data_IF_359655431837
#
_entry.id   IF_359655431837
#
_cell.length_a   1.000
_cell.length_b   1.000
_cell.length_c   1.000
_cell.angle_alpha   90.00
_cell.angle_beta   90.00
_cell.angle_gamma   90.00
#
_symmetry.space_group_name_H-M   'P 1'
#
loop_
_entity.id
_entity.type
_entity.pdbx_description
1 polymer ?
#
# COMPACT_ATOMS: atom_id res chain seq x y z
N UNK A 1 19.36 13.17 3.13
CA UNK A 1 18.22 13.22 2.65
C UNK A 1 17.41 11.91 2.75
N UNK A 2 16.00 11.59 3.58
CA UNK A 2 15.76 10.64 2.81
C UNK A 2 14.66 10.37 1.75
N UNK A 3 15.56 9.12 1.07
CA UNK A 3 14.76 8.81 -0.34
C UNK A 3 13.24 7.71 -0.13
N UNK A 4 11.97 7.94 -0.72
CA UNK A 4 10.79 7.45 -0.55
C UNK A 4 10.85 7.01 -1.80
N UNK A 5 9.71 5.66 -1.72
CA UNK A 5 9.32 4.86 -2.83
C UNK A 5 7.94 5.27 -2.10
N UNK A 6 6.61 5.55 -3.13
CA UNK A 6 5.34 5.91 -3.48
C UNK A 6 4.43 4.91 -4.40
N UNK A 7 3.33 4.36 -3.38
CA UNK A 7 2.57 4.21 -4.75
C UNK A 7 1.07 4.39 -4.15
N UNK A 8 0.28 5.14 -5.20
CA UNK A 8 -0.96 5.74 -5.33
C UNK A 8 -1.96 4.43 -5.52
N UNK A 9 -2.73 4.30 -4.74
CA UNK A 9 -4.32 3.33 -5.03
C UNK A 9 -4.71 2.48 -6.48
N UNK A 10 -3.48 2.60 -7.26
CA UNK A 10 -3.57 1.32 -8.34
C UNK A 10 -3.10 -0.30 -8.23
N UNK A 11 -3.23 -0.74 -6.70
CA UNK A 11 -2.85 -2.48 -7.00
C UNK A 11 -3.93 -3.17 -7.50
N UNK A 12 -5.47 -2.52 -6.92
CA UNK A 12 -6.82 -3.09 -7.33
C UNK A 12 -6.89 -3.46 -9.01
N UNK A 13 -6.49 -2.47 -9.84
CA UNK A 13 -6.92 -2.66 -11.06
C UNK A 13 -6.56 -3.84 -11.89
N UNK A 14 -7.08 -4.75 -12.29
CA UNK A 14 -7.78 -6.18 -12.92
C UNK A 14 -6.06 -6.23 -13.06
N UNK A 15 -5.70 -5.53 -14.15
CA UNK A 15 -4.14 -6.21 -14.82
C UNK A 15 -3.46 -6.53 -14.16
N UNK A 16 -3.01 -6.03 -12.50
CA UNK A 16 -2.15 -6.76 -11.84
C UNK A 16 -2.82 -7.97 -10.88
N UNK A 17 -3.55 -8.35 -11.33
CA UNK A 17 -4.16 -9.50 -10.51
C UNK A 17 -3.87 -10.83 -11.18
N UNK A 18 -2.95 -11.06 -11.87
CA UNK A 18 -2.18 -12.15 -12.29
C UNK A 18 -1.03 -12.29 -11.38
N UNK A 19 -1.05 -11.01 -10.69
CA UNK A 19 0.51 -11.48 -9.93
C UNK A 19 0.39 -11.18 -8.48
N UNK A 20 0.71 -11.60 -7.18
CA UNK A 20 0.52 -11.37 -6.39
C UNK A 20 0.45 -10.48 -5.39
N UNK A 21 -0.04 -9.91 -4.71
CA UNK A 21 0.14 -8.65 -4.27
C UNK A 21 1.70 -8.03 -3.34
N UNK A 22 2.19 -9.32 -2.62
CA UNK A 22 3.27 -9.69 -2.00
C UNK A 22 4.21 -9.48 -2.92
N UNK A 23 4.29 -9.45 -4.30
CA UNK A 23 5.12 -9.28 -5.18
C UNK A 23 5.42 -8.11 -5.64
N UNK A 24 4.87 -7.14 -5.53
CA UNK A 24 4.50 -5.83 -5.77
C UNK A 24 5.53 -5.10 -4.23
N UNK A 25 5.08 -5.34 -3.19
CA UNK A 25 5.12 -5.06 -2.12
C UNK A 25 7.10 -5.30 -1.95
N UNK A 26 7.07 -6.71 -2.10
CA UNK A 26 9.00 -6.79 -2.04
C UNK A 26 9.50 -5.94 -3.15
N UNK A 27 8.96 -5.94 -4.17
CA UNK A 27 9.73 -5.18 -5.30
C UNK A 27 9.99 -3.57 -4.96
N UNK A 28 9.00 -3.15 -4.48
CA UNK A 28 9.08 -1.85 -4.48
C UNK A 28 9.86 -1.20 -2.57
N UNK A 29 9.96 -2.21 -1.91
CA UNK A 29 10.35 -2.65 -0.41
C UNK A 29 12.23 -2.76 -1.05
N UNK A 30 12.35 -3.05 -2.23
CA UNK A 30 13.87 -3.29 -2.67
C UNK A 30 14.62 -2.09 -3.67
N UNK A 31 13.84 -1.22 -3.62
CA UNK A 31 13.65 0.42 -4.22
C UNK A 31 14.01 1.19 -2.96
N UNK A 32 13.73 0.90 -1.59
CA UNK A 32 13.77 1.83 -0.53
C UNK A 32 14.77 1.54 0.12
N UNK A 33 16.15 2.77 -0.17
CA UNK A 33 17.45 2.51 0.77
C UNK A 33 17.28 2.44 2.36
N UNK A 34 18.32 1.86 3.09
CA UNK A 34 18.39 1.95 4.42
C UNK A 34 17.84 3.24 4.90
N UNK A 35 17.44 3.61 5.34
CA UNK A 35 17.19 4.81 6.37
C UNK A 35 15.56 5.69 5.26
N UNK A 36 15.35 4.89 4.37
CA UNK A 36 14.24 5.26 3.43
C UNK A 36 12.85 5.13 4.07
N UNK A 37 12.08 5.50 3.35
CA UNK A 37 10.24 5.64 3.61
C UNK A 37 9.26 5.07 2.61
N UNK A 38 8.76 3.39 2.56
CA UNK A 38 8.18 3.24 2.27
C UNK A 38 6.53 3.49 2.21
N UNK A 39 5.80 4.55 0.96
CA UNK A 39 4.41 4.52 1.46
C UNK A 39 3.26 4.05 0.31
N UNK A 40 2.38 3.39 1.04
CA UNK A 40 1.25 3.32 0.23
C UNK A 40 -0.21 3.54 0.87
N UNK A 41 -1.17 4.66 -0.57
CA UNK A 41 -2.03 4.44 -0.18
C UNK A 41 -2.92 3.00 -1.16
N UNK A 42 -3.56 2.79 -0.34
CA UNK A 42 -4.58 1.63 -1.01
C UNK A 42 -6.22 1.50 -0.92
N UNK A 43 -6.48 0.76 -1.58
CA UNK A 43 -8.08 0.64 -1.33
C UNK A 43 -8.80 -0.36 -0.70
N UNK A 44 -9.70 -0.42 -0.09
CA UNK A 44 -9.76 -1.17 0.86
C UNK A 44 -11.10 -2.52 0.83
N UNK A 45 -11.85 -3.42 0.43
CA UNK A 45 -12.66 -3.74 0.53
C UNK A 45 -14.15 -3.86 1.01
N UNK A 46 -14.87 -3.17 -0.13
CA UNK A 46 -16.40 -2.32 0.64
C UNK A 46 -17.09 -3.77 -0.37
N UNK A 47 -17.16 -3.69 -1.62
CA UNK A 47 -17.90 -4.73 -2.18
C UNK A 47 -17.91 -6.58 -1.74
N UNK A 48 -18.94 -7.23 -1.76
CA UNK A 48 -18.89 -8.41 -1.76
C UNK A 48 -17.04 -9.19 -2.34
N UNK A 49 -17.63 -8.95 -3.68
CA UNK A 49 -16.23 -9.15 -4.98
C UNK A 49 -14.61 -8.78 -4.07
N UNK A 50 -15.06 -7.44 -3.49
CA UNK A 50 -13.66 -6.70 -3.31
C UNK A 50 -13.00 -7.86 -2.22
N UNK A 51 -13.42 -8.46 -1.10
CA UNK A 51 -13.29 -9.57 -0.28
C UNK A 51 -12.40 -10.90 -1.01
N UNK A 52 -12.50 -11.08 -2.46
CA UNK A 52 -11.95 -12.23 -2.85
C UNK A 52 -10.63 -11.85 -3.87
N UNK A 53 -10.29 -10.15 -3.45
CA UNK A 53 -9.29 -10.13 -4.39
C UNK A 53 -8.56 -9.52 -3.59
N UNK A 54 -7.36 -9.79 -3.16
CA UNK A 54 -5.80 -9.36 -2.40
C UNK A 54 -5.48 -8.18 -2.23
N UNK A 55 -5.90 -7.62 -3.43
CA UNK A 55 -5.15 -6.33 -3.81
C UNK A 55 -6.27 -5.42 -3.41
N UNK A 56 -7.48 -5.64 -3.01
CA UNK A 56 -8.02 -5.13 -1.44
C UNK A 56 -7.89 -5.22 -0.51
N UNK A 57 -6.89 -4.66 0.17
CA UNK A 57 -5.84 -5.14 0.99
C UNK A 57 -6.43 -4.06 2.40
N UNK A 58 -6.16 -4.21 3.37
CA UNK A 58 -5.65 -3.85 4.87
C UNK A 58 -4.51 -3.53 5.60
N UNK A 59 -4.50 -2.63 6.73
CA UNK A 59 -3.12 -2.39 7.23
C UNK A 59 -2.91 -3.68 7.80
N UNK A 60 -3.79 -4.62 8.11
CA UNK A 60 -3.48 -6.18 8.81
C UNK A 60 -2.57 -6.69 7.91
N UNK A 61 -3.30 -6.73 6.73
CA UNK A 61 -2.70 -7.74 5.65
C UNK A 61 -1.56 -7.31 4.72
N UNK A 62 -1.32 -5.96 5.22
CA UNK A 62 -0.29 -5.57 4.51
C UNK A 62 1.23 -5.45 5.86
N UNK A 63 0.83 -5.37 6.95
CA UNK A 63 2.04 -5.60 8.21
C UNK A 63 2.91 -6.96 8.13
N UNK A 64 2.64 -7.78 7.97
CA UNK A 64 3.71 -9.23 7.80
C UNK A 64 4.17 -9.04 6.34
N UNK A 65 4.18 -8.42 5.40
CA UNK A 65 5.19 -7.67 4.45
C UNK A 65 6.27 -6.87 5.01
N UNK A 66 5.95 -5.77 6.40
CA UNK A 66 6.88 -5.65 6.99
C UNK A 66 7.87 -5.90 7.90
N UNK A 67 8.45 -6.83 8.29
CA UNK A 67 8.82 -7.50 9.03
C UNK A 67 11.12 -7.45 9.05
N UNK A 68 11.52 -7.44 10.06
CA UNK A 68 12.96 -7.49 10.19
C UNK A 68 13.75 -6.23 10.06
N UNK A 69 14.19 -5.72 8.62
CA UNK A 69 14.90 -4.18 8.82
C UNK A 69 13.48 -3.24 8.55
N UNK A 70 12.24 -3.34 9.14
CA UNK A 70 11.57 -2.27 8.52
C UNK A 70 10.72 -2.09 10.21
N UNK A 71 10.10 -1.18 10.19
CA UNK A 71 9.38 -0.25 11.33
C UNK A 71 8.25 0.35 10.46
N UNK A 72 6.99 -0.22 10.71
CA UNK A 72 5.60 0.47 10.33
C UNK A 72 5.36 1.44 11.19
N UNK A 73 5.28 2.60 10.54
CA UNK A 73 5.45 4.30 11.64
C UNK A 73 4.12 4.56 11.60
N UNK A 74 2.79 4.51 10.31
CA UNK A 74 1.78 4.60 10.39
C UNK A 74 0.91 3.69 9.82
N UNK A 75 -0.17 3.29 10.05
CA UNK A 75 -1.46 3.23 9.60
C UNK A 75 -3.08 3.66 9.55
N UNK A 76 -3.44 4.27 8.15
CA UNK A 76 -4.79 5.10 8.89
C UNK A 76 -5.63 4.14 8.07
N UNK A 77 -6.93 4.21 8.08
CA UNK A 77 -8.44 3.69 7.59
C UNK A 77 -9.17 5.09 7.12
N UNK A 78 -9.92 4.99 6.29
CA UNK A 78 -11.08 6.06 6.11
C UNK A 78 -12.37 4.98 6.86
N UNK A 79 -13.41 5.79 6.66
CA UNK A 79 -14.72 5.27 6.76
C UNK A 79 -15.10 4.87 4.98
N UNK A 80 -16.19 4.10 5.00
CA UNK A 80 -16.45 4.20 3.32
C UNK A 80 -17.20 5.42 2.90
N UNK A 81 -16.83 5.96 2.07
CA UNK A 81 -17.14 7.08 1.37
C UNK A 81 -17.81 6.77 -0.10
N UNK A 82 -18.73 7.59 -0.59
CA UNK A 82 -18.57 7.74 -2.02
C UNK A 82 -18.30 9.18 -2.58
N UNK A 83 -17.52 8.65 -3.94
CA UNK A 83 -17.14 9.21 -5.14
C UNK A 83 -18.40 9.29 -6.44
N UNK A 84 -18.34 10.68 -6.53
CA UNK A 84 -19.30 11.23 -7.96
C UNK A 84 -18.09 10.38 -9.38
N UNK A 85 -19.32 10.78 -10.07
CA UNK A 85 -18.44 9.41 -11.46
C UNK A 85 -17.81 10.30 -12.03
N UNK A 86 -16.41 9.62 -12.20
CA UNK A 86 -15.26 9.88 -13.70
C UNK A 86 -15.10 9.64 -14.27
N UNK A 87 -13.72 9.83 -15.08
CA UNK A 87 -13.45 8.86 -16.30
C UNK A 87 -12.64 7.84 -15.35
N UNK A 88 -13.01 6.86 -16.15
CA UNK A 88 -13.01 4.94 -15.95
C UNK A 88 -14.67 4.42 -14.87
N UNK A 89 -15.50 5.72 -14.26
CA UNK A 89 -16.20 5.03 -13.41
C UNK A 89 -17.18 6.19 -13.65
N UNK A 90 -18.47 5.63 -14.54
CA UNK A 90 -19.32 6.08 -14.73
C UNK A 90 -20.75 6.74 -13.77
N UNK A 91 -20.62 6.23 -12.94
CA UNK A 91 -21.87 6.13 -11.56
C UNK A 91 -21.12 6.45 -10.13
N UNK A 92 -22.02 6.35 -9.70
CA UNK A 92 -21.71 6.41 -7.85
C UNK A 92 -21.46 5.55 -7.61
N UNK A 93 -19.96 5.44 -6.92
CA UNK A 93 -19.04 4.41 -6.27
C UNK A 93 -18.73 4.71 -4.61
N UNK A 94 -18.89 3.88 -4.24
CA UNK A 94 -17.97 3.71 -2.93
C UNK A 94 -16.79 3.09 -2.63
N UNK A 95 -15.80 4.04 -2.36
CA UNK A 95 -14.53 3.33 -1.70
C UNK A 95 -14.39 3.39 0.08
N UNK A 96 -13.26 2.71 0.18
CA UNK A 96 -12.65 2.75 1.36
C UNK A 96 -11.56 2.74 1.37
N UNK A 97 -10.68 3.70 1.72
CA UNK A 97 -9.09 3.58 2.32
C UNK A 97 -8.39 3.07 2.84
N UNK A 98 -7.19 2.87 2.67
CA UNK A 98 -6.15 2.86 3.68
C UNK A 98 -4.94 3.54 3.55
N UNK A 99 -3.69 3.76 4.48
CA UNK A 99 -2.59 4.26 3.76
C UNK A 99 -1.48 3.57 5.27
N UNK A 100 -0.60 2.67 4.41
CA UNK A 100 0.46 2.47 5.45
C UNK A 100 2.06 3.20 5.32
N UNK A 101 2.74 3.84 6.39
CA UNK A 101 3.89 4.38 5.94
C UNK A 101 5.10 3.12 6.55
N UNK A 102 5.98 2.68 6.20
CA UNK A 102 7.11 2.32 7.04
C UNK A 102 8.30 2.34 6.79
N UNK A 103 9.41 2.67 7.65
CA UNK A 103 10.85 2.89 7.73
C UNK A 103 11.58 1.80 7.09
N UNK A 104 12.45 2.03 6.53
CA UNK A 104 13.32 1.05 6.65
C UNK A 104 14.96 1.11 7.53
N UNK A 105 15.52 0.36 8.79
CA UNK A 105 16.30 1.14 9.25
C UNK A 105 17.52 1.22 8.48
N UNK A 106 17.91 2.38 9.26
CA UNK A 106 19.45 2.17 8.85
C UNK A 106 20.40 1.93 8.78
N UNK A 107 21.55 1.54 7.82
CA UNK A 107 23.04 0.51 8.11
C UNK A 107 23.83 1.20 9.37
N UNK A 108 24.24 0.47 10.05
CA UNK A 108 25.17 1.66 11.52
C UNK A 108 26.73 1.88 11.06
N UNK A 109 26.86 1.89 9.37
CA UNK A 109 28.05 2.05 8.81
C UNK A 109 28.02 3.27 8.74
N UNK A 110 27.54 4.52 8.92
CA UNK A 110 27.24 5.89 7.98
C UNK A 110 28.29 6.64 9.85
N UNK A 111 29.16 6.18 10.58
CA UNK A 111 29.82 7.02 11.84
C UNK A 111 31.23 6.16 11.70
N UNK A 112 32.62 6.65 11.44
CA UNK A 112 33.81 6.55 10.96
C UNK A 112 34.03 7.69 10.12
#
# INVERSE_FOLDING_TARGET
MRDAVWKSCSWPYSANHHHPLGEFVDRMQRLVRPGGVFGAEFMMPVERRHHMIEHYTSPERLHPHFIGDWEVLLTLRTTEFTERPHVGQLHDHTHRMGLLLAARTPTLTDHF
#
